data_IF_771179669884
#
_entry.id   IF_771179669884
#
_cell.length_a   1.000
_cell.length_b   1.000
_cell.length_c   1.000
_cell.angle_alpha   90.00
_cell.angle_beta   90.00
_cell.angle_gamma   90.00
#
_symmetry.space_group_name_H-M   'P 1'
#
loop_
_entity.id
_entity.type
_entity.pdbx_description
1 polymer ?
#
# COMPACT_ATOMS: atom_id res chain seq x y z
N UNK A 1 -15.73 9.53 -0.67
CA UNK A 1 -14.86 9.18 -1.32
C UNK A 1 -14.41 8.01 -0.96
N UNK A 2 -13.93 7.44 0.56
CA UNK A 2 -14.15 6.26 0.93
C UNK A 2 -14.33 6.21 2.51
N UNK A 3 -14.76 5.05 3.26
CA UNK A 3 -14.91 4.58 4.26
C UNK A 3 -13.96 3.55 4.83
N UNK A 4 -13.13 3.98 5.77
CA UNK A 4 -12.27 3.31 6.42
C UNK A 4 -13.01 2.48 7.64
N UNK A 5 -12.50 1.66 8.47
CA UNK A 5 -12.90 1.24 9.64
C UNK A 5 -13.53 1.62 10.74
N UNK A 6 -12.92 2.87 10.71
CA UNK A 6 -13.26 3.93 11.69
C UNK A 6 -12.75 4.93 11.23
N UNK A 7 -13.17 5.47 10.06
CA UNK A 7 -12.72 6.87 9.30
C UNK A 7 -13.82 6.91 8.35
N UNK A 8 -14.31 8.23 7.94
CA UNK A 8 -15.01 8.81 6.77
C UNK A 8 -13.98 9.79 6.14
N UNK A 9 -13.79 9.73 4.67
CA UNK A 9 -12.91 10.82 3.48
C UNK A 9 -13.67 11.64 2.81
N UNK A 10 -13.94 12.72 3.10
CA UNK A 10 -15.04 13.69 2.11
C UNK A 10 -14.14 14.60 1.96
N UNK A 11 -14.63 14.72 0.23
CA UNK A 11 -14.25 15.91 -0.96
C UNK A 11 -14.58 17.25 -0.26
N UNK A 12 -14.50 18.25 0.56
CA UNK A 12 -14.99 18.82 0.96
C UNK A 12 -14.45 20.40 -0.09
N UNK A 13 -15.07 21.79 0.16
CA UNK A 13 -14.94 23.23 -0.66
C UNK A 13 -13.81 23.96 0.28
N UNK A 14 -13.25 24.28 0.18
CA UNK A 14 -12.33 25.26 0.78
C UNK A 14 -11.80 26.75 -0.35
N UNK A 15 -11.38 27.65 0.46
CA UNK A 15 -10.74 29.02 0.14
C UNK A 15 -9.23 28.72 0.46
N UNK A 16 -8.98 27.89 1.30
CA UNK A 16 -7.35 27.60 1.73
C UNK A 16 -6.53 27.45 0.32
N UNK A 17 -5.31 29.15 0.71
CA UNK A 17 -4.35 28.97 -0.75
C UNK A 17 -3.29 27.88 -0.70
N UNK A 18 -3.09 27.53 0.95
CA UNK A 18 -2.23 26.59 1.41
C UNK A 18 -2.65 25.04 0.19
N UNK A 19 -3.87 24.41 -0.02
CA UNK A 19 -4.22 23.33 -0.61
C UNK A 19 -2.97 23.25 -1.97
N UNK A 20 -2.83 24.52 -2.71
CA UNK A 20 -2.97 24.86 -4.05
C UNK A 20 -1.63 24.37 -4.07
N UNK A 21 -0.69 25.33 -2.83
CA UNK A 21 1.41 25.34 -2.33
C UNK A 21 1.32 23.82 -2.06
N UNK A 22 0.28 23.04 -1.95
CA UNK A 22 1.08 21.59 -1.66
C UNK A 22 0.62 20.73 -2.56
N UNK A 23 0.06 21.07 -3.28
CA UNK A 23 0.06 20.42 -5.05
C UNK A 23 -1.28 19.47 -4.70
N UNK A 24 -2.07 20.12 -4.35
CA UNK A 24 -4.19 19.72 -3.86
C UNK A 24 -4.51 20.25 -5.14
N UNK A 25 -5.81 20.14 -5.22
CA UNK A 25 -7.11 20.26 -6.62
C UNK A 25 -7.49 21.54 -6.14
N UNK A 26 -7.42 22.38 -6.49
CA UNK A 26 -7.55 23.96 -6.41
C UNK A 26 -9.47 24.07 -6.19
N UNK A 27 -9.68 24.77 -4.83
CA UNK A 27 -10.93 24.87 -3.98
C UNK A 27 -11.31 24.08 -3.66
N UNK A 28 -10.50 22.68 -3.42
CA UNK A 28 -11.13 21.43 -3.02
C UNK A 28 -9.78 20.80 -1.59
N UNK A 29 -10.82 20.62 -0.54
CA UNK A 29 -10.06 20.24 0.42
C UNK A 29 -10.15 18.30 0.86
N UNK A 30 -9.10 17.60 1.10
CA UNK A 30 -9.74 16.15 1.71
C UNK A 30 -9.93 16.65 3.27
N UNK A 31 -11.03 16.39 3.43
CA UNK A 31 -11.88 15.99 4.69
C UNK A 31 -11.81 14.60 5.55
N UNK A 32 -10.56 14.29 6.69
CA UNK A 32 -11.07 13.11 6.89
C UNK A 32 -11.41 12.84 8.47
N UNK A 33 -12.34 12.41 8.50
CA UNK A 33 -13.30 12.55 10.32
C UNK A 33 -13.42 11.40 10.98
N UNK A 34 -12.83 11.03 11.92
CA UNK A 34 -12.51 10.15 12.90
C UNK A 34 -13.35 10.17 13.83
N UNK A 35 -13.77 9.00 14.47
CA UNK A 35 -14.41 8.69 15.48
C UNK A 35 -13.58 8.06 16.63
N UNK A 36 -14.05 8.72 17.77
CA UNK A 36 -12.43 8.36 18.91
C UNK A 36 -13.16 7.05 19.42
N UNK A 37 -14.65 7.08 20.02
CA UNK A 37 -15.13 6.60 20.49
C UNK A 37 -15.02 4.50 20.05
N UNK A 38 -15.02 4.35 18.28
CA UNK A 38 -14.93 3.35 17.47
C UNK A 38 -13.66 3.29 17.11
N UNK A 39 -13.03 4.38 17.62
CA UNK A 39 -11.64 4.07 16.83
C UNK A 39 -11.00 2.33 18.11
N UNK A 40 -10.32 2.01 17.46
CA UNK A 40 -9.41 0.47 18.00
C UNK A 40 -7.98 0.55 17.34
N UNK A 41 -6.90 0.04 18.74
CA UNK A 41 -5.53 0.12 18.35
C UNK A 41 -5.62 -0.78 17.21
N UNK A 42 -4.69 -0.45 16.39
CA UNK A 42 -3.57 0.31 16.56
C UNK A 42 -3.79 2.00 15.83
N UNK A 43 -4.87 1.90 15.27
CA UNK A 43 -5.37 3.20 15.14
C UNK A 43 -5.14 4.68 16.06
N UNK A 44 -4.84 5.68 16.29
CA UNK A 44 -4.69 6.64 16.88
C UNK A 44 -4.75 7.75 16.57
N UNK A 45 -5.63 8.18 15.90
CA UNK A 45 -6.03 9.83 15.54
C UNK A 45 -5.10 10.85 15.86
N UNK A 46 -5.25 11.03 17.30
CA UNK A 46 -4.17 11.69 17.75
C UNK A 46 -2.60 11.90 17.92
N UNK A 47 -2.46 10.65 17.60
CA UNK A 47 -0.90 10.24 17.17
C UNK A 47 -0.72 10.80 15.66
N UNK A 48 -1.39 10.19 15.02
CA UNK A 48 -1.46 11.12 13.53
C UNK A 48 -1.58 12.29 12.81
N UNK A 49 -2.74 13.04 14.08
CA UNK A 49 -2.27 14.41 14.26
C UNK A 49 -0.85 14.94 14.74
N UNK A 50 -0.08 14.58 15.84
CA UNK A 50 0.64 14.93 15.70
C UNK A 50 2.09 14.77 15.09
N UNK A 51 2.05 13.52 14.12
CA UNK A 51 2.96 13.17 13.09
C UNK A 51 2.89 14.27 12.34
N UNK A 52 1.92 14.33 11.70
CA UNK A 52 1.54 15.02 10.90
C UNK A 52 1.89 16.53 10.94
N UNK A 53 1.70 17.33 12.35
CA UNK A 53 2.33 18.61 12.46
C UNK A 53 3.93 18.28 12.45
N UNK A 54 4.67 17.64 12.95
CA UNK A 54 5.86 18.01 12.89
C UNK A 54 6.59 17.36 11.51
N UNK A 55 6.11 15.92 11.10
CA UNK A 55 6.60 15.48 9.37
C UNK A 55 6.55 16.47 8.36
N UNK A 56 8.06 16.95 7.41
CA UNK A 56 7.59 17.93 6.34
C UNK A 56 8.49 17.51 5.62
N UNK A 57 8.05 16.75 4.35
CA UNK A 57 8.62 16.08 3.02
C UNK A 57 7.90 15.85 1.64
N UNK A 58 8.77 16.58 0.91
CA UNK A 58 8.22 16.61 -0.21
C UNK A 58 6.99 15.56 -0.62
N UNK A 59 7.12 14.38 -0.70
CA UNK A 59 6.82 13.24 -0.70
C UNK A 59 5.73 12.78 0.13
N UNK A 60 5.64 13.12 1.37
CA UNK A 60 4.58 12.70 2.40
C UNK A 60 3.23 14.08 2.35
N UNK A 61 2.24 13.44 2.58
CA UNK A 61 0.81 14.76 2.95
C UNK A 61 1.47 15.85 4.17
N UNK A 62 0.42 16.32 3.41
CA UNK A 62 0.91 17.24 5.33
C UNK A 62 -0.46 17.72 5.78
N UNK A 63 -0.85 17.96 6.97
CA UNK A 63 -1.49 18.80 7.61
C UNK A 63 -1.93 20.19 7.81
N UNK A 64 -3.18 20.52 7.08
CA UNK A 64 -3.69 21.78 6.72
C UNK A 64 -4.14 22.44 8.55
N UNK A 65 -4.77 21.78 8.77
CA UNK A 65 -5.70 22.37 10.11
C UNK A 65 -6.20 20.66 10.61
N UNK A 66 -6.84 20.66 12.16
CA UNK A 66 -6.86 19.81 12.64
C UNK A 66 -8.02 20.00 13.55
N UNK A 67 -9.28 19.77 14.06
CA UNK A 67 -10.20 20.41 14.88
C UNK A 67 -11.42 19.09 14.94
N UNK A 68 -11.85 19.23 16.02
CA UNK A 68 -13.04 18.52 17.01
C UNK A 68 -14.21 19.33 17.10
N UNK A 69 -15.35 18.39 16.60
CA UNK A 69 -16.57 18.37 16.78
C UNK A 69 -17.10 17.60 17.58
N UNK A 70 -17.99 17.72 18.11
CA UNK A 70 -19.02 17.18 19.30
C UNK A 70 -20.42 17.16 19.07
N UNK A 71 -20.80 16.29 18.01
CA UNK A 71 -22.46 16.80 17.74
C UNK A 71 -23.40 16.44 18.82
N UNK A 72 -22.77 15.24 19.81
CA UNK A 72 -23.95 14.70 20.90
C UNK A 72 -23.00 14.64 22.00
N UNK A 73 -23.21 14.62 23.40
CA UNK A 73 -22.41 14.45 24.92
C UNK A 73 -21.60 12.99 24.94
N UNK A 74 -21.86 12.17 23.94
CA UNK A 74 -21.35 11.38 23.75
C UNK A 74 -20.13 10.47 22.80
N UNK A 75 -20.32 11.45 21.50
CA UNK A 75 -19.22 11.46 20.21
C UNK A 75 -18.72 12.54 20.02
N UNK A 76 -16.95 11.77 19.98
CA UNK A 76 -16.28 13.17 20.11
C UNK A 76 -15.34 12.93 18.17
N UNK A 77 -15.87 13.74 17.53
CA UNK A 77 -14.82 13.49 15.60
C UNK A 77 -14.12 14.11 15.52
N UNK A 78 -12.94 13.44 15.40
CA UNK A 78 -11.72 14.14 15.02
C UNK A 78 -11.84 14.74 13.19
N UNK A 79 -11.63 15.99 13.16
CA UNK A 79 -11.45 15.98 11.82
C UNK A 79 -9.82 16.44 11.28
N UNK A 80 -9.64 16.18 10.16
CA UNK A 80 -8.05 16.85 9.67
C UNK A 80 -8.92 16.89 8.00
N UNK A 81 -8.10 18.38 8.19
CA UNK A 81 -8.17 18.83 7.07
C UNK A 81 -6.51 18.64 5.78
N UNK A 82 -6.93 18.10 5.43
CA UNK A 82 -5.68 18.11 3.63
C UNK A 82 -5.99 18.27 2.68
N UNK A 83 -4.54 18.34 1.78
CA UNK A 83 -4.66 18.66 0.33
C UNK A 83 -5.29 17.44 -0.41
N UNK A 84 -6.38 17.51 -1.34
CA UNK A 84 -7.63 17.16 -2.01
C UNK A 84 -5.80 16.61 -3.05
N UNK A 85 -5.76 15.40 -2.92
CA UNK A 85 -4.83 14.69 -4.46
C UNK A 85 -5.54 13.90 -5.69
N UNK A 86 -5.32 14.37 -6.66
CA UNK A 86 -6.72 13.83 -7.50
C UNK A 86 -6.40 12.57 -8.58
N UNK A 87 -5.31 11.71 -7.57
CA UNK A 87 -4.93 10.86 -8.71
C UNK A 87 -4.07 9.43 -7.31
N UNK A 88 -4.69 8.20 -7.68
CA UNK A 88 -4.55 7.11 -6.56
C UNK A 88 -3.74 6.61 -7.67
N UNK A 89 -2.41 5.62 -6.64
CA UNK A 89 -1.22 4.69 -7.63
C UNK A 89 -2.46 3.32 -7.85
N UNK A 90 -3.47 3.01 -7.20
CA UNK A 90 -4.12 1.92 -7.72
C UNK A 90 -5.08 2.36 -8.95
N UNK A 91 -5.58 3.54 -9.00
CA UNK A 91 -5.91 4.13 -10.71
C UNK A 91 -5.19 4.11 -11.44
N UNK A 92 -3.32 3.99 -11.30
CA UNK A 92 -2.60 4.18 -12.04
C UNK A 92 -2.02 2.41 -13.00
N UNK A 93 -2.32 1.57 -11.73
CA UNK A 93 -1.42 0.06 -11.67
C UNK A 93 -2.73 -0.11 -12.39
N UNK A 94 -4.16 -0.15 -12.49
CA UNK A 94 -5.08 -0.60 -12.37
C UNK A 94 -5.20 -0.28 -14.49
N UNK A 95 -5.11 0.69 -14.14
CA UNK A 95 -4.95 1.05 -16.58
C UNK A 95 -4.60 0.55 -16.88
N UNK A 96 -5.21 0.23 -18.02
CA UNK A 96 -4.42 -0.92 -19.48
C UNK A 96 -3.75 0.04 -20.29
N UNK A 97 -4.23 1.20 -20.00
CA UNK A 97 -3.01 1.91 -20.99
C UNK A 97 -1.03 1.93 -20.30
N UNK A 98 -1.35 1.78 -19.03
CA UNK A 98 0.11 2.06 -18.53
C UNK A 98 0.66 0.48 -18.45
N UNK A 99 0.81 0.23 -19.12
CA UNK A 99 1.67 -1.41 -19.47
C UNK A 99 3.07 -0.55 -20.21
N UNK A 100 4.10 -1.85 -19.94
CA UNK A 100 5.21 -1.88 -20.43
C UNK A 100 4.98 -1.87 -21.87
N UNK A 101 4.16 -2.54 -22.34
CA UNK A 101 3.72 -3.10 -23.65
C UNK A 101 2.48 -2.74 -23.91
N UNK A 102 1.77 -2.02 -24.82
CA UNK A 102 0.40 -2.29 -25.53
C UNK A 102 -0.13 -2.97 -25.09
N UNK A 103 -1.18 -3.28 -24.37
CA UNK A 103 -2.65 -3.85 -23.60
C UNK A 103 -3.34 -4.24 -24.57
N UNK A 104 -3.85 -5.46 -24.98
CA UNK A 104 -5.23 -5.82 -25.43
C UNK A 104 -6.63 -5.33 -25.39
N UNK A 105 -6.65 -4.71 -23.74
CA UNK A 105 -7.06 -4.05 -23.19
C UNK A 105 -7.49 -2.80 -23.26
N UNK A 106 -6.24 -2.15 -24.08
CA UNK A 106 -6.06 -0.84 -24.14
C UNK A 106 -7.66 0.01 -25.25
N UNK A 107 -8.31 -0.08 -25.21
CA UNK A 107 -9.23 0.71 -26.48
C UNK A 107 -8.10 1.32 -27.23
N UNK A 108 -8.14 1.19 -28.43
CA UNK A 108 -7.24 2.62 -29.53
C UNK A 108 -7.63 3.78 -29.10
N UNK A 109 -8.98 4.21 -29.13
CA UNK A 109 -9.80 5.09 -29.23
C UNK A 109 -9.40 6.04 -27.76
N UNK A 110 -9.04 5.72 -26.97
CA UNK A 110 -8.56 7.18 -26.05
C UNK A 110 -6.84 7.22 -25.61
N UNK A 111 -6.23 7.56 -26.21
CA UNK A 111 -5.09 8.24 -26.53
C UNK A 111 -4.45 9.38 -25.76
N UNK A 112 -5.87 10.27 -25.59
CA UNK A 112 -5.65 11.50 -24.64
C UNK A 112 -6.05 11.59 -23.65
N UNK A 113 -6.13 9.99 -22.79
CA UNK A 113 -6.17 10.51 -21.09
C UNK A 113 -5.08 9.47 -20.57
N UNK A 114 -4.04 9.55 -21.20
CA UNK A 114 -2.68 8.51 -20.65
C UNK A 114 -2.20 9.04 -19.59
N UNK A 115 -2.47 8.17 -18.60
CA UNK A 115 -1.85 8.91 -16.98
C UNK A 115 -0.19 9.16 -16.97
N UNK A 116 0.39 8.38 -18.09
CA UNK A 116 2.05 9.31 -18.66
C UNK A 116 1.68 10.34 -18.34
N UNK A 117 1.12 10.99 -19.40
CA UNK A 117 0.84 12.37 -19.68
C UNK A 117 0.08 13.28 -18.94
N UNK A 118 -0.46 13.19 -17.84
CA UNK A 118 -0.99 13.79 -16.60
C UNK A 118 0.25 13.94 -15.29
N UNK A 119 0.61 13.12 -15.68
CA UNK A 119 1.76 12.87 -14.45
C UNK A 119 2.94 13.53 -14.82
N UNK A 120 3.28 13.73 -16.58
CA UNK A 120 4.59 14.49 -16.87
C UNK A 120 5.22 13.64 -17.10
N UNK A 121 5.01 12.07 -17.11
CA UNK A 121 5.87 11.40 -17.69
C UNK A 121 5.79 11.28 -19.45
N UNK A 122 6.58 10.51 -19.94
CA UNK A 122 7.10 10.36 -21.25
C UNK A 122 6.92 8.84 -21.53
N UNK A 123 7.75 7.36 -20.62
CA UNK A 123 7.34 6.42 -20.54
C UNK A 123 7.51 5.99 -19.44
N UNK A 124 6.90 4.29 -19.42
CA UNK A 124 6.36 3.62 -18.17
C UNK A 124 7.61 3.21 -17.34
N UNK A 125 8.92 3.44 -18.01
CA UNK A 125 10.07 3.22 -16.90
C UNK A 125 10.42 4.72 -16.29
N UNK A 126 10.58 5.81 -16.74
CA UNK A 126 10.06 6.65 -16.18
C UNK A 126 9.48 7.51 -15.09
N UNK A 127 8.59 6.59 -15.30
CA UNK A 127 6.94 6.92 -14.50
C UNK A 127 7.85 5.85 -12.93
N UNK A 128 7.82 4.79 -13.33
CA UNK A 128 8.16 3.54 -12.44
C UNK A 128 9.22 4.03 -11.70
N UNK A 129 10.31 4.40 -12.36
CA UNK A 129 11.82 4.82 -11.78
C UNK A 129 11.47 6.09 -10.36
N UNK A 130 10.66 7.02 -11.45
CA UNK A 130 10.89 8.19 -10.30
C UNK A 130 9.53 7.92 -8.56
N UNK A 131 8.74 6.73 -9.11
CA UNK A 131 7.49 6.64 -8.16
C UNK A 131 8.38 5.82 -7.24
N UNK A 132 9.68 4.74 -7.13
CA UNK A 132 10.31 3.88 -6.39
C UNK A 132 11.11 5.33 -5.69
N UNK A 133 11.85 6.17 -6.51
CA UNK A 133 12.79 6.69 -5.96
C UNK A 133 12.22 7.55 -5.05
N UNK A 134 10.96 8.46 -5.12
CA UNK A 134 10.11 9.43 -4.27
C UNK A 134 9.21 8.28 -3.25
N UNK A 135 9.09 7.32 -3.62
CA UNK A 135 8.54 6.55 -2.05
C UNK A 135 9.18 6.29 -1.29
N UNK A 136 10.96 5.90 -1.92
CA UNK A 136 11.94 5.40 -1.38
C UNK A 136 12.73 7.06 -0.09
N UNK A 137 12.65 7.69 -0.77
CA UNK A 137 12.94 9.24 -0.39
C UNK A 137 11.72 9.32 0.94
N UNK A 138 10.12 9.27 0.75
CA UNK A 138 9.04 9.72 1.76
C UNK A 138 9.73 8.39 3.10
N UNK A 139 9.65 6.88 2.84
CA UNK A 139 10.16 6.37 3.49
C UNK A 139 11.20 6.45 4.31
N UNK A 140 12.45 6.52 3.52
CA UNK A 140 13.47 7.15 4.23
C UNK A 140 13.36 8.52 5.39
N UNK A 141 12.71 9.45 4.88
CA UNK A 141 12.84 10.40 5.52
C UNK A 141 11.90 10.18 7.11
N UNK A 142 11.21 9.35 6.84
CA UNK A 142 9.83 8.81 8.47
C UNK A 142 10.93 7.58 9.02
N UNK A 143 11.73 7.52 8.94
CA UNK A 143 12.63 6.06 9.11
C UNK A 143 13.97 7.28 9.78
N UNK A 144 14.36 7.97 9.17
CA UNK A 144 15.56 9.23 10.03
C UNK A 144 14.71 9.87 11.22
N UNK A 145 13.26 10.15 11.39
CA UNK A 145 12.62 10.50 12.11
C UNK A 145 12.40 9.83 13.11
N UNK A 146 12.40 8.17 13.25
CA UNK A 146 12.37 7.35 14.24
C UNK A 146 10.76 6.86 13.62
N UNK A 147 10.33 6.89 12.88
CA UNK A 147 8.59 6.78 12.41
C UNK A 147 8.88 5.39 11.34
N UNK A 148 7.90 4.21 12.12
CA UNK A 148 7.80 3.67 10.82
C UNK A 148 6.14 3.77 10.51
N UNK A 149 6.18 3.48 8.83
CA UNK A 149 4.61 4.13 8.61
C UNK A 149 3.48 2.80 8.70
N UNK A 150 3.79 1.32 8.51
CA UNK A 150 3.35 0.09 8.86
C UNK A 150 2.12 0.12 7.93
N UNK A 151 1.62 0.89 7.21
CA UNK A 151 0.91 0.64 5.97
C UNK A 151 0.91 1.11 4.30
N UNK A 152 2.15 0.83 4.06
CA UNK A 152 2.18 0.90 3.00
C UNK A 152 2.17 0.27 1.80
N UNK A 153 1.09 1.07 1.18
CA UNK A 153 -0.14 -0.20 0.01
C UNK A 153 -0.66 1.33 -1.26
N UNK A 154 -0.89 0.58 -2.08
CA UNK A 154 -1.04 1.30 -3.55
C UNK A 154 -1.93 2.61 -3.25
N UNK A 155 -3.01 2.63 -2.27
CA UNK A 155 -3.95 3.04 -1.39
C UNK A 155 -3.68 4.37 -1.00
N UNK A 156 -2.65 3.90 -0.53
CA UNK A 156 -1.89 5.06 0.95
C UNK A 156 -0.86 6.05 -0.60
N UNK A 157 -0.86 5.54 -1.80
CA UNK A 157 0.59 6.22 -2.09
C UNK A 157 -0.82 7.63 -3.55
N UNK A 158 -0.72 8.71 -3.54
CA UNK A 158 -1.30 9.54 -4.46
C UNK A 158 -0.18 10.83 -5.07
N UNK A 159 -0.98 11.01 -6.14
CA UNK A 159 -0.33 11.95 -7.13
C UNK A 159 -0.74 13.41 -6.91
N UNK A 160 0.02 14.38 -6.56
CA UNK A 160 -0.51 16.27 -6.77
C UNK A 160 -0.88 16.23 -8.17
N UNK A 161 -0.92 17.47 -8.12
CA UNK A 161 -1.42 18.32 -9.71
C UNK A 161 -0.47 17.99 -10.37
N UNK A 162 0.81 18.14 -9.64
CA UNK A 162 2.19 18.32 -10.47
C UNK A 162 2.69 17.29 -10.48
N UNK A 163 2.14 15.78 -10.49
CA UNK A 163 2.96 14.71 -10.68
C UNK A 163 3.35 14.15 -9.21
N UNK A 164 4.37 14.89 -8.50
CA UNK A 164 4.86 14.68 -7.27
C UNK A 164 3.92 13.44 -6.31
N UNK A 165 4.59 11.91 -6.29
CA UNK A 165 4.42 11.24 -5.13
C UNK A 165 3.61 11.64 -4.03
N UNK A 166 2.99 11.27 -3.01
CA UNK A 166 2.27 11.46 -1.89
C UNK A 166 2.27 10.22 -1.12
N UNK A 167 2.59 10.09 0.25
CA UNK A 167 2.22 8.79 0.85
C UNK A 167 1.68 9.69 2.04
N UNK A 168 0.42 8.72 2.32
CA UNK A 168 -0.47 9.42 3.04
C UNK A 168 -0.67 8.25 4.04
N UNK A 169 -1.70 8.94 5.33
CA UNK A 169 -2.22 8.12 6.02
C UNK A 169 -1.10 7.82 7.34
N UNK A 170 -0.47 8.42 8.43
CA UNK A 170 0.09 7.94 9.36
C UNK A 170 -0.60 7.46 10.31
N UNK A 171 -1.97 6.95 10.11
CA UNK A 171 -3.09 6.66 11.44
C UNK A 171 -2.31 5.57 12.22
N UNK A 172 -1.76 4.26 11.93
CA UNK A 172 -1.20 3.13 12.51
C UNK A 172 0.46 3.37 12.35
N UNK A 173 0.93 4.75 12.49
CA UNK A 173 2.34 4.63 12.15
C UNK A 173 2.70 4.34 13.75
N UNK A 174 3.94 3.83 14.30
CA UNK A 174 4.72 3.53 15.16
C UNK A 174 5.99 4.36 15.44
N UNK A 175 6.14 4.84 16.09
CA UNK A 175 7.86 5.85 16.43
C UNK A 175 8.43 5.50 17.46
N UNK A 176 9.95 5.25 18.19
CA UNK A 176 10.60 4.64 18.58
C UNK A 176 10.81 4.83 19.57
N UNK A 177 9.77 6.35 20.19
CA UNK A 177 9.68 6.53 21.82
C UNK A 177 8.52 5.56 22.55
N UNK A 178 7.64 5.41 21.50
CA UNK A 178 6.22 5.01 21.66
C UNK A 178 6.16 3.40 22.21
N UNK A 179 5.25 3.55 23.68
CA UNK A 179 4.60 1.88 24.04
C UNK A 179 3.47 2.18 23.14
N UNK A 180 3.46 1.17 22.46
CA UNK A 180 1.83 0.42 22.38
C UNK A 180 1.62 -0.56 23.32
N UNK A 181 -0.10 0.22 23.73
CA UNK A 181 -0.70 -0.58 24.97
C UNK A 181 -1.70 -1.39 23.71
N UNK A 182 -1.94 -2.55 24.53
CA UNK A 182 -2.93 -3.95 23.50
C UNK A 182 -4.37 -2.61 24.24
N UNK A 183 -5.04 -3.33 23.54
CA UNK A 183 -6.94 -2.83 23.88
C UNK A 183 -6.67 -3.31 25.37
N UNK A 184 -7.71 -2.51 25.80
CA UNK A 184 -7.75 -2.85 26.95
C UNK A 184 -8.76 -4.09 27.70
N UNK A 185 -8.48 -4.98 28.10
CA UNK A 185 -9.18 -6.11 28.27
C UNK A 185 -8.36 -7.69 27.99
N UNK A 186 -7.14 -7.31 27.33
CA UNK A 186 -6.66 -9.08 26.65
C UNK A 186 -5.62 -8.74 27.21
N UNK A 187 -4.81 -8.50 28.59
CA UNK A 187 -3.76 -8.41 29.31
C UNK A 187 -3.60 -9.72 30.11
N UNK A 188 -2.75 -10.32 29.89
CA UNK A 188 -2.49 -11.67 31.23
C UNK A 188 -2.24 -10.94 32.65
N UNK A 189 -2.66 -10.86 33.30
CA UNK A 189 -2.56 -10.61 34.67
C UNK A 189 -1.07 -10.18 35.82
N UNK A 190 -0.35 -10.57 34.95
CA UNK A 190 1.13 -10.35 35.39
C UNK A 190 2.33 -9.30 34.40
N UNK A 191 2.08 -8.10 34.57
CA UNK A 191 2.78 -6.86 34.21
C UNK A 191 4.10 -7.08 33.95
N UNK A 192 4.69 -8.10 32.63
CA UNK A 192 5.79 -7.95 32.10
C UNK A 192 5.80 -6.99 31.49
N UNK A 193 7.41 -6.43 31.74
CA UNK A 193 7.51 -5.24 31.10
C UNK A 193 7.44 -4.92 29.68
N UNK A 194 7.51 -5.85 28.63
CA UNK A 194 7.52 -6.65 27.50
C UNK A 194 6.23 -5.48 26.43
N UNK A 195 6.62 -4.29 25.63
CA UNK A 195 5.66 -4.04 25.07
C UNK A 195 5.59 -4.76 23.90
N UNK A 196 4.63 -5.51 24.01
CA UNK A 196 4.30 -5.57 22.66
C UNK A 196 3.45 -5.20 21.63
N UNK A 197 4.68 -5.20 20.58
CA UNK A 197 3.95 -4.62 18.89
C UNK A 197 2.45 -5.11 18.55
N UNK A 198 2.10 -3.75 18.44
CA UNK A 198 0.58 -4.62 17.41
C UNK A 198 0.78 -5.51 16.36
N UNK A 199 0.94 -6.64 16.38
CA UNK A 199 1.04 -7.28 14.65
C UNK A 199 0.13 -7.06 13.93
N UNK A 200 -1.31 -6.34 14.53
CA UNK A 200 -2.44 -6.63 13.75
C UNK A 200 -2.18 -5.07 12.41
N UNK A 201 -1.56 -5.07 12.30
CA UNK A 201 -0.75 -3.48 11.14
C UNK A 201 -0.61 -4.55 9.50
N UNK A 202 -1.04 -2.97 8.79
CA UNK A 202 -0.62 -3.55 7.23
C UNK A 202 -1.81 -3.82 6.49
N UNK A 203 -1.76 -4.17 5.10
CA UNK A 203 -3.18 -4.86 4.56
C UNK A 203 -2.91 -5.69 3.78
N UNK A 204 -3.77 -6.43 3.78
CA UNK A 204 -3.41 -7.80 2.81
C UNK A 204 -2.50 -8.26 2.15
N UNK A 205 -2.44 -8.40 0.97
CA UNK A 205 -1.07 -8.92 0.12
C UNK A 205 0.48 -8.11 0.37
N UNK A 206 0.20 -6.53 1.38
CA UNK A 206 1.59 -5.66 1.65
C UNK A 206 1.93 -5.92 3.48
N UNK A 207 1.31 -6.54 3.72
CA UNK A 207 1.50 -7.40 4.99
C UNK A 207 2.60 -8.12 4.97
N UNK A 208 4.07 -7.56 5.58
CA UNK A 208 4.81 -8.63 5.84
C UNK A 208 5.13 -9.90 7.07
N UNK A 209 5.75 -10.81 6.41
CA UNK A 209 5.52 -12.35 7.31
C UNK A 209 5.50 -11.99 8.52
N UNK A 210 6.56 -11.77 8.81
CA UNK A 210 6.71 -11.73 10.45
C UNK A 210 5.29 -11.16 11.11
N UNK A 211 4.59 -10.38 10.78
CA UNK A 211 3.25 -9.87 11.07
C UNK A 211 2.38 -10.69 11.27
N UNK A 212 2.39 -11.72 10.28
CA UNK A 212 1.05 -12.91 10.65
C UNK A 212 1.21 -14.21 11.38
N UNK A 213 1.85 -14.08 12.29
CA UNK A 213 2.66 -15.08 13.28
C UNK A 213 2.50 -14.18 14.89
N UNK A 214 2.13 -12.77 14.84
CA UNK A 214 1.55 -12.35 16.32
C UNK A 214 3.22 -12.35 17.39
N UNK A 215 4.31 -11.81 17.20
CA UNK A 215 5.31 -12.45 17.58
C UNK A 215 5.77 -11.54 18.98
N UNK A 216 5.81 -12.27 20.28
CA UNK A 216 5.87 -12.04 21.59
C UNK A 216 6.57 -10.98 21.49
N UNK A 217 8.09 -10.63 21.21
CA UNK A 217 8.96 -10.04 21.55
C UNK A 217 8.71 -8.54 20.51
N UNK A 218 7.32 -8.88 19.67
CA UNK A 218 7.78 -7.24 18.79
C UNK A 218 8.37 -7.71 17.41
N UNK A 219 9.08 -6.81 16.81
CA UNK A 219 9.29 -6.88 15.66
C UNK A 219 9.78 -5.97 15.22
N UNK A 220 10.51 -5.86 13.81
CA UNK A 220 11.24 -4.74 13.53
C UNK A 220 10.49 -4.19 11.95
N UNK A 221 9.73 -2.81 12.90
CA UNK A 221 8.86 -1.98 12.02
C UNK A 221 9.08 -1.21 10.71
N UNK A 222 10.77 -0.80 11.15
CA UNK A 222 11.35 -0.42 9.68
C UNK A 222 11.14 -1.41 8.20
N UNK A 223 12.04 -2.67 9.38
CA UNK A 223 11.89 -3.92 7.96
C UNK A 223 10.44 -4.65 7.57
N UNK A 224 9.60 -4.18 8.21
CA UNK A 224 7.85 -4.13 7.31
C UNK A 224 7.91 -3.54 6.56
N UNK A 225 8.21 -2.31 6.71
CA UNK A 225 8.12 -0.99 5.74
C UNK A 225 8.76 -1.05 4.41
N UNK A 226 10.14 -2.01 4.70
CA UNK A 226 10.65 -2.25 4.04
C UNK A 226 10.56 -3.77 3.04
N UNK A 227 9.86 -4.36 3.51
CA UNK A 227 8.72 -5.23 2.60
C UNK A 227 7.84 -4.67 2.05
N UNK A 228 6.72 -4.35 2.64
CA UNK A 228 5.93 -3.60 1.85
C UNK A 228 5.51 -2.30 1.27
N UNK A 229 7.23 -1.64 0.65
CA UNK A 229 7.41 -1.08 -0.24
C UNK A 229 8.14 -2.17 -1.43
N UNK A 230 8.31 -3.62 -1.24
CA UNK A 230 9.02 -4.28 -1.80
C UNK A 230 7.61 -4.90 -2.84
N UNK A 231 6.75 -4.84 -2.44
CA UNK A 231 5.42 -5.65 -2.79
C UNK A 231 4.65 -4.35 -3.29
N UNK A 232 4.85 -3.03 -3.10
CA UNK A 232 4.21 -2.14 -4.04
C UNK A 232 5.14 -2.01 -5.17
N UNK A 233 6.40 -2.09 -5.61
CA UNK A 233 6.78 -2.03 -6.41
C UNK A 233 6.93 -3.08 -7.29
N UNK A 234 6.89 -4.82 -6.45
CA UNK A 234 6.41 -5.77 -7.30
C UNK A 234 5.01 -5.59 -8.23
N UNK A 235 3.76 -4.55 -7.77
CA UNK A 235 2.59 -4.60 -8.17
C UNK A 235 2.88 -3.50 -9.80
N UNK A 236 3.76 -2.87 -9.78
CA UNK A 236 3.95 -2.20 -11.48
C UNK A 236 4.08 -3.37 -12.27
N UNK A 237 4.95 -4.71 -12.02
CA UNK A 237 5.32 -6.06 -12.86
C UNK A 237 4.31 -6.99 -13.03
N UNK A 238 3.02 -7.09 -12.09
CA UNK A 238 2.42 -8.19 -11.71
C UNK A 238 1.62 -8.04 -13.38
N UNK A 239 0.56 -8.99 -13.30
CA UNK A 239 -0.71 -9.25 -13.94
C UNK A 239 -1.44 -8.33 -14.22
N UNK A 240 -2.43 -7.40 -15.34
CA UNK A 240 -3.57 -6.70 -14.88
C UNK A 240 -4.66 -7.84 -15.71
N UNK A 241 -5.36 -7.85 -14.81
CA UNK A 241 -6.77 -8.82 -14.93
C UNK A 241 -7.69 -7.73 -15.51
N UNK A 242 -8.13 -8.44 -16.10
CA UNK A 242 -9.93 -7.74 -16.63
C UNK A 242 -11.22 -8.35 -15.56
N UNK A 243 -12.06 -7.47 -15.13
CA UNK A 243 -12.58 -7.98 -14.09
C UNK A 243 -14.12 -9.05 -14.74
N UNK A 244 -14.06 -10.10 -13.95
CA UNK A 244 -15.61 -10.50 -14.14
C UNK A 244 -16.82 -9.73 -13.85
N UNK A 245 -17.51 -8.93 -14.64
CA UNK A 245 -18.67 -7.85 -14.12
C UNK A 245 -19.51 -9.33 -14.30
N UNK A 246 -20.44 -9.58 -13.74
CA UNK A 246 -21.80 -10.77 -13.60
C UNK A 246 -22.41 -10.09 -14.76
N UNK A 247 -23.17 -10.95 -15.69
CA UNK A 247 -24.22 -10.45 -16.77
C UNK A 247 -25.10 -9.66 -15.54
N UNK A 248 -25.14 -8.55 -15.90
CA UNK A 248 -26.26 -7.91 -15.18
C UNK A 248 -27.43 -7.69 -16.47
N UNK A 249 -27.87 -9.02 -16.75
CA UNK A 249 -28.88 -9.19 -18.16
C UNK A 249 -30.04 -8.34 -17.28
N UNK A 250 -30.94 -7.99 -18.01
CA UNK A 250 -31.71 -6.94 -17.23
C UNK A 250 -32.51 -8.49 -17.02
N UNK A 251 -33.40 -8.10 -15.82
CA UNK A 251 -33.96 -8.73 -15.45
C UNK A 251 -35.29 -9.88 -16.33
N UNK A 252 -35.52 -10.84 -16.49
CA UNK A 252 -36.23 -11.34 -17.29
C UNK A 252 -37.32 -10.74 -18.08
N UNK A 253 -38.44 -10.10 -16.62
CA UNK A 253 -39.47 -9.75 -17.29
C UNK A 253 -38.94 -8.02 -18.10
N UNK A 254 -37.65 -7.48 -17.93
CA UNK A 254 -37.24 -6.50 -18.63
C UNK A 254 -36.84 -6.52 -20.01
N UNK A 255 -36.24 -7.50 -20.39
CA UNK A 255 -36.23 -8.31 -21.50
C UNK A 255 -37.25 -8.64 -22.40
N UNK A 256 -38.16 -9.11 -21.89
CA UNK A 256 -39.93 -9.42 -22.68
C UNK A 256 -40.59 -8.19 -22.85
N UNK A 257 -40.14 -7.01 -22.12
CA UNK A 257 -40.64 -5.97 -22.41
C UNK A 257 -40.33 -4.69 -23.62
N UNK A 258 -38.82 -5.22 -23.94
CA UNK A 258 -37.94 -3.88 -24.35
C UNK A 258 -36.88 -5.51 -24.90
N UNK A 259 -37.10 -5.88 -26.03
CA UNK A 259 -36.54 -7.15 -26.59
C UNK A 259 -35.32 -6.45 -27.53
N UNK A 260 -35.66 -5.10 -27.82
CA UNK A 260 -34.68 -4.02 -29.11
C UNK A 260 -33.83 -3.35 -27.75
N UNK A 261 -33.80 -2.99 -27.19
CA UNK A 261 -33.16 -2.48 -26.50
C UNK A 261 -31.15 -2.62 -26.28
N UNK A 262 -30.97 -2.05 -26.78
CA UNK A 262 -28.98 -2.64 -27.43
C UNK A 262 -28.44 -2.62 -25.77
N UNK A 263 -28.10 -3.50 -25.79
CA UNK A 263 -27.11 -3.94 -24.86
C UNK A 263 -26.00 -2.93 -24.40
N UNK A 264 -26.00 -2.43 -23.34
CA UNK A 264 -24.92 -1.04 -23.20
C UNK A 264 -23.61 -1.14 -23.12
N UNK A 265 -22.90 -0.90 -24.12
CA UNK A 265 -21.62 -1.70 -23.90
C UNK A 265 -20.79 -1.09 -22.32
N UNK A 266 -20.61 -2.35 -21.71
CA UNK A 266 -19.96 -2.19 -20.40
C UNK A 266 -18.36 -1.86 -19.96
N UNK A 267 -18.41 -0.69 -19.27
CA UNK A 267 -17.30 -0.10 -19.42
C UNK A 267 -16.27 -1.66 -18.35
N UNK A 268 -15.14 -1.97 -19.29
CA UNK A 268 -14.49 -2.61 -18.96
C UNK A 268 -13.50 -2.21 -17.82
N UNK A 269 -13.62 -2.98 -16.52
CA UNK A 269 -12.74 -2.56 -15.70
C UNK A 269 -12.01 -3.74 -15.22
N UNK A 270 -10.55 -3.29 -14.94
CA UNK A 270 -9.53 -3.72 -15.48
C UNK A 270 -9.08 -3.86 -13.17
N UNK A 271 -8.25 -4.49 -12.51
CA UNK A 271 -7.58 -4.43 -11.40
C UNK A 271 -5.93 -5.22 -11.98
N UNK A 272 -4.70 -4.61 -10.97
CA UNK A 272 -3.68 -5.44 -10.63
C UNK A 272 -3.76 -6.33 -9.95
N UNK A 273 -3.23 -7.87 -10.43
CA UNK A 273 -3.22 -8.83 -9.47
C UNK A 273 -1.80 -8.42 -7.94
N UNK A 274 -2.22 -8.75 -7.13
CA UNK A 274 -1.47 -8.85 -5.91
C UNK A 274 -0.02 -9.66 -6.64
N UNK A 275 1.04 -9.13 -5.35
CA UNK A 275 2.07 -10.06 -5.95
C UNK A 275 1.76 -11.65 -5.26
N UNK A 276 1.34 -11.78 -3.83
CA UNK A 276 1.08 -12.45 -3.06
C UNK A 276 -0.98 -12.52 -2.56
N UNK A 277 -1.03 -13.75 -2.98
CA UNK A 277 -2.97 -14.26 -2.81
C UNK A 277 -3.10 -13.73 -0.92
N UNK A 278 -3.46 -13.16 -0.73
CA UNK A 278 -4.62 -12.62 0.71
C UNK A 278 -6.10 -12.83 0.56
N UNK A 279 -6.50 -13.52 -0.41
CA UNK A 279 -8.35 -13.69 -0.47
C UNK A 279 -8.58 -14.37 0.48
N UNK A 280 -7.96 -15.23 1.03
CA UNK A 280 -8.54 -15.69 2.15
C UNK A 280 -8.00 -15.69 3.75
N UNK A 281 -7.38 -14.58 3.92
CA UNK A 281 -6.87 -14.12 5.02
C UNK A 281 -5.31 -14.45 5.12
N UNK A 282 -4.63 -14.45 6.38
CA UNK A 282 -3.29 -14.32 6.17
C UNK A 282 -2.37 -15.99 6.46
N UNK A 283 -3.37 -16.87 6.71
CA UNK A 283 -2.75 -18.11 6.12
C UNK A 283 -2.35 -18.52 5.09
N UNK A 284 -3.86 -17.77 4.11
CA UNK A 284 -3.31 -17.58 2.63
C UNK A 284 -1.99 -17.45 1.93
N UNK A 285 -2.21 -15.58 2.56
CA UNK A 285 -1.05 -14.52 2.74
C UNK A 285 0.09 -15.51 2.72
N UNK A 286 0.51 -16.51 4.18
CA UNK A 286 1.67 -17.00 4.93
C UNK A 286 2.08 -18.23 3.55
N UNK A 287 1.18 -18.97 3.33
CA UNK A 287 1.34 -20.08 2.11
C UNK A 287 1.75 -19.40 1.27
N UNK A 288 1.39 -18.63 0.44
CA UNK A 288 1.59 -17.98 -0.77
C UNK A 288 2.90 -17.12 -0.62
N UNK A 289 3.29 -16.87 0.07
CA UNK A 289 4.41 -16.32 0.84
C UNK A 289 5.92 -17.63 0.82
N UNK A 290 5.45 -18.45 1.50
CA UNK A 290 6.15 -19.56 1.42
C UNK A 290 6.70 -20.24 0.01
N UNK A 291 5.57 -19.84 -0.98
CA UNK A 291 5.71 -20.94 -2.06
C UNK A 291 7.11 -19.84 -2.80
N UNK A 292 6.80 -18.46 -2.67
CA UNK A 292 8.14 -17.86 -3.25
C UNK A 292 9.64 -18.02 -2.72
N UNK A 293 9.35 -17.72 -1.32
CA UNK A 293 10.09 -17.41 0.38
C UNK A 293 10.95 -18.81 0.24
N UNK A 294 10.33 -19.91 0.20
CA UNK A 294 10.60 -20.98 1.11
C UNK A 294 9.95 -21.53 2.43
N UNK A 295 9.27 -22.15 2.63
CA UNK A 295 9.54 -22.66 3.75
C UNK A 295 10.69 -22.68 4.92
N UNK A 296 10.86 -21.74 5.63
CA UNK A 296 11.95 -21.89 6.41
C UNK A 296 11.55 -23.54 7.33
N UNK A 297 13.39 -24.08 7.25
CA UNK A 297 13.47 -25.84 7.82
C UNK A 297 13.53 -25.21 9.43
N UNK A 298 14.27 -24.64 9.70
CA UNK A 298 14.74 -23.94 10.95
C UNK A 298 14.55 -22.68 11.50
N UNK A 299 14.60 -22.37 12.52
CA UNK A 299 15.06 -20.74 13.37
C UNK A 299 15.75 -20.44 12.64
N UNK A 300 17.19 -20.68 12.26
CA UNK A 300 18.13 -20.67 11.60
C UNK A 300 17.96 -19.47 10.31
N UNK A 301 17.39 -20.60 9.61
CA UNK A 301 16.70 -19.83 7.91
C UNK A 301 15.94 -18.41 8.70
N UNK A 302 14.89 -18.39 10.10
CA UNK A 302 13.96 -17.31 10.40
C UNK A 302 14.25 -17.18 11.77
N UNK A 303 14.73 -16.46 11.86
CA UNK A 303 15.34 -16.07 13.67
C UNK A 303 14.36 -15.83 14.54
N UNK A 304 13.27 -14.55 13.56
CA UNK A 304 12.15 -13.80 14.25
C UNK A 304 10.92 -15.23 14.47
N UNK A 305 10.69 -16.17 13.78
CA UNK A 305 9.68 -17.33 14.11
C UNK A 305 9.84 -17.95 15.55
N UNK A 306 11.40 -17.74 16.55
CA UNK A 306 10.99 -17.91 17.64
C UNK A 306 10.61 -17.77 18.69
N UNK A 307 9.59 -16.89 18.04
CA UNK A 307 9.36 -15.72 19.23
C UNK A 307 7.34 -15.80 18.54
N UNK A 308 7.18 -16.44 17.55
CA UNK A 308 6.06 -16.97 16.82
C UNK A 308 4.59 -17.25 18.02
N UNK A 309 3.79 -17.00 18.27
CA UNK A 309 1.98 -17.50 18.55
C UNK A 309 1.12 -17.30 17.41
N UNK A 310 0.85 -19.07 17.33
CA UNK A 310 1.43 -20.26 17.94
C UNK A 310 2.73 -20.12 17.44
N UNK A 311 3.87 -21.20 17.32
CA UNK A 311 5.06 -21.67 16.88
C UNK A 311 4.36 -22.13 15.26
N UNK A 312 5.66 -21.51 14.76
CA UNK A 312 5.73 -21.86 13.38
C UNK A 312 5.43 -23.33 13.09
N UNK A 313 5.64 -24.10 14.28
CA UNK A 313 5.68 -25.74 13.82
C UNK A 313 4.10 -26.07 14.11
N UNK A 314 3.64 -25.40 14.42
CA UNK A 314 1.70 -25.76 14.69
C UNK A 314 1.16 -25.37 13.58
N UNK A 315 1.38 -25.09 12.36
CA UNK A 315 0.88 -24.33 11.28
C UNK A 315 1.31 -25.70 10.30
N UNK A 316 -0.18 -25.89 9.55
CA UNK A 316 0.08 -27.10 8.43
C UNK A 316 0.63 -27.09 7.38
N UNK A 317 1.84 -26.32 7.32
CA UNK A 317 2.38 -25.76 5.98
C UNK A 317 2.81 -27.45 5.18
N UNK A 318 2.83 -27.07 4.47
CA UNK A 318 3.44 -27.84 2.87
C UNK A 318 4.55 -27.92 3.06
N UNK A 319 6.08 -29.06 3.70
CA UNK A 319 7.33 -28.91 3.11
C UNK A 319 7.37 -29.83 1.90
N UNK A 320 8.50 -29.45 1.44
CA UNK A 320 8.99 -28.88 0.53
C UNK A 320 7.90 -29.36 -1.28
N UNK A 321 7.26 -28.09 -0.95
CA UNK A 321 6.69 -27.20 -2.28
C UNK A 321 7.65 -27.09 -2.77
N UNK A 322 7.59 -26.85 -4.69
CA UNK A 322 8.78 -26.35 -4.85
C UNK A 322 8.71 -24.92 -4.92
N UNK A 323 9.88 -24.13 -5.03
CA UNK A 323 9.99 -22.62 -4.58
C UNK A 323 9.84 -22.28 -6.66
N UNK A 324 9.18 -20.95 -5.99
CA UNK A 324 8.23 -20.68 -7.06
C UNK A 324 9.83 -19.10 -7.74
N UNK A 325 9.69 -18.85 -8.80
CA UNK A 325 10.71 -17.90 -8.95
C UNK A 325 10.00 -16.35 -8.91
N UNK A 326 10.21 -15.46 -8.42
CA UNK A 326 9.74 -14.06 -7.73
C UNK A 326 9.81 -13.42 -9.11
N UNK A 327 10.92 -13.43 -9.68
CA UNK A 327 10.66 -12.86 -11.44
C UNK A 327 9.31 -13.76 -12.22
N UNK A 328 9.40 -15.16 -12.24
CA UNK A 328 7.76 -15.79 -12.75
C UNK A 328 6.41 -15.10 -12.14
N UNK A 329 6.64 -14.40 -11.63
CA UNK A 329 5.22 -13.77 -10.50
C UNK A 329 5.02 -12.19 -11.39
N UNK A 330 6.41 -11.63 -12.02
CA UNK A 330 6.01 -10.38 -11.92
C UNK A 330 6.70 -10.38 -14.22
N UNK A 331 5.20 -11.06 -14.46
CA UNK A 331 6.05 -10.87 -16.11
C UNK A 331 6.17 -9.73 -16.89
N UNK A 332 5.49 -8.99 -16.09
CA UNK A 332 5.73 -7.66 -17.48
C UNK A 332 7.21 -7.11 -16.70
N UNK A 333 7.95 -7.53 -16.24
CA UNK A 333 9.72 -6.72 -15.85
C UNK A 333 10.44 -7.07 -17.31
N UNK A 334 10.20 -8.23 -17.83
CA UNK A 334 11.49 -8.47 -18.78
C UNK A 334 10.91 -7.70 -20.37
N UNK A 335 9.36 -6.88 -20.00
CA UNK A 335 9.22 -6.27 -21.13
C UNK A 335 9.66 -4.78 -21.27
N UNK A 336 10.22 -3.99 -20.18
CA UNK A 336 10.61 -2.83 -19.89
C UNK A 336 12.09 -2.54 -21.25
N UNK A 337 12.42 -3.85 -21.11
CA UNK A 337 13.75 -3.39 -22.04
C UNK A 337 13.16 -3.45 -23.93
N UNK A 338 12.26 -4.44 -24.08
CA UNK A 338 11.55 -4.66 -25.23
C UNK A 338 11.04 -3.27 -25.87
N UNK A 339 10.37 -2.66 -24.57
CA UNK A 339 9.55 -1.41 -25.29
C UNK A 339 10.09 0.29 -25.24
N UNK A 340 11.57 0.03 -24.49
CA UNK A 340 12.29 1.43 -23.65
C UNK A 340 13.35 0.93 -23.89
N UNK A 341 14.65 1.43 -24.78
CA UNK A 341 15.68 1.20 -24.61
C UNK A 341 17.18 2.27 -23.51
N UNK A 342 16.01 3.00 -22.99
CA UNK A 342 16.62 4.06 -22.39
C UNK A 342 17.58 3.36 -21.23
N UNK A 343 18.55 4.48 -20.84
CA UNK A 343 19.35 3.65 -19.27
C UNK A 343 18.10 3.74 -17.88
N UNK A 344 17.32 4.01 -18.33
CA UNK A 344 16.37 4.07 -16.95
C UNK A 344 15.91 3.08 -17.04
N UNK A 345 15.65 2.48 -18.47
CA UNK A 345 14.78 1.52 -18.78
C UNK A 345 15.45 0.14 -17.79
N UNK A 346 16.54 0.20 -18.66
CA UNK A 346 18.24 -0.60 -18.22
C UNK A 346 18.34 -0.34 -16.83
N UNK A 347 18.48 0.62 -15.83
CA UNK A 347 18.55 0.60 -14.64
C UNK A 347 17.53 -0.01 -13.71
N UNK A 348 15.96 0.38 -14.14
CA UNK A 348 15.40 -0.59 -13.40
C UNK A 348 14.70 -1.93 -13.65
N UNK A 349 15.41 -2.15 -14.65
CA UNK A 349 15.15 -3.79 -14.62
C UNK A 349 16.02 -4.67 -14.12
N UNK A 350 17.55 -3.92 -14.12
CA UNK A 350 18.43 -4.57 -13.15
C UNK A 350 18.46 -4.34 -11.77
N UNK A 351 17.65 -3.62 -11.40
CA UNK A 351 17.01 -3.11 -10.20
C UNK A 351 16.01 -4.33 -9.35
N UNK A 352 14.81 -4.21 -10.28
CA UNK A 352 13.74 -5.41 -10.00
C UNK A 352 14.80 -6.51 -10.01
N UNK A 353 15.52 -7.31 -11.46
CA UNK A 353 16.47 -8.28 -11.03
C UNK A 353 17.19 -8.57 -9.79
N UNK A 354 17.75 -7.44 -9.46
CA UNK A 354 19.26 -7.89 -8.40
C UNK A 354 18.52 -7.31 -6.81
N UNK A 355 17.40 -6.31 -7.05
CA UNK A 355 17.13 -5.55 -5.57
C UNK A 355 16.27 -5.87 -5.33
N UNK A 356 15.08 -6.05 -6.06
CA UNK A 356 14.06 -6.78 -5.42
C UNK A 356 13.59 -7.81 -4.26
N UNK A 357 14.12 -8.71 -4.78
CA UNK A 357 14.35 -10.33 -4.24
C UNK A 357 15.02 -10.03 -2.84
N UNK A 358 15.65 -8.57 -2.51
CA UNK A 358 16.25 -8.94 -1.22
C UNK A 358 15.67 -7.79 -0.32
N UNK A 359 14.42 -7.50 -1.05
CA UNK A 359 13.03 -6.81 -0.13
C UNK A 359 12.17 -7.84 0.18
N UNK A 360 12.58 -8.79 -0.37
CA UNK A 360 11.27 -10.13 0.01
C UNK A 360 11.94 -11.12 0.52
N UNK A 361 12.90 -10.89 1.52
CA UNK A 361 13.45 -11.89 2.92
C UNK A 361 12.96 -12.59 3.39
N UNK A 362 12.33 -13.53 3.67
CA UNK A 362 11.29 -14.00 4.88
C UNK A 362 11.91 -13.01 6.41
N UNK A 363 13.34 -13.25 6.79
CA UNK A 363 13.70 -12.55 7.52
C UNK A 363 13.98 -11.32 7.64
N UNK A 364 13.36 -10.36 8.47
CA UNK A 364 13.71 -8.74 8.71
C UNK A 364 14.98 -8.27 8.46
N UNK A 365 15.83 -9.13 9.78
CA UNK A 365 17.24 -9.05 9.15
C UNK A 365 18.02 -9.01 8.45
N UNK A 366 17.73 -9.69 7.13
CA UNK A 366 18.37 -9.91 5.83
C UNK A 366 18.13 -8.97 5.62
N UNK A 367 16.49 -7.90 5.66
CA UNK A 367 16.39 -6.85 4.58
C UNK A 367 17.14 -5.93 4.16
N UNK A 368 17.78 -4.69 3.77
CA UNK A 368 18.25 -4.43 3.29
C UNK A 368 17.70 -2.77 4.29
N UNK A 369 18.22 -1.79 5.17
CA UNK A 369 18.00 -0.59 5.12
C UNK A 369 17.46 0.46 4.24
N UNK A 370 16.55 1.07 4.05
CA UNK A 370 16.11 2.00 3.37
C UNK A 370 17.49 3.09 2.66
N UNK A 371 18.50 3.31 3.54
CA UNK A 371 19.19 3.91 3.30
C UNK A 371 20.60 3.16 2.09
N UNK A 372 20.76 1.83 2.21
CA UNK A 372 21.41 1.19 1.67
C UNK A 372 20.43 0.46 0.12
N UNK A 373 18.85 0.97 -0.05
CA UNK A 373 18.19 1.08 -1.74
C UNK A 373 18.55 2.24 -2.30
N UNK A 374 18.24 3.41 -1.34
CA UNK A 374 18.71 4.74 -1.49
C UNK A 374 20.02 4.81 -3.03
N UNK A 375 21.24 4.05 -2.10
CA UNK A 375 21.98 4.23 -2.66
C UNK A 375 22.26 3.16 -3.48
N UNK A 376 21.67 2.00 -4.20
CA UNK A 376 21.56 1.45 -5.31
C UNK A 376 20.84 2.15 -6.67
N UNK A 377 20.35 3.24 -6.26
CA UNK A 377 19.18 3.29 -7.44
C UNK A 377 19.90 4.80 -8.38
#
# INVERSE_FOLDING_TARGET
MGHGLCSSVYKARTTLQAVVKEGGVAGYACLKQVDIDVQNAPHDVQREIALLQRTRHANLTVLLAAFTDTPDPFTTIYNLVMPLYPIQLTDVLDSPHLQPVNCPLADAANEETSWLRLLGFHTYASLVSTCFQQLMQAIAYLHHEGIAHRDIKPSNILFSTDGMLKLIDLGVAWEVTMRELPPSGLYPPNGGSDCAYISDVGSGAFRAPELLFAPKNGYDAFKADIWSLGTVMASFFTVLLEDEIPSMDYPPWERELFPERPMRPRPRTCHRSTLFDSSSGDITLACDIFKVCGLPSSVSDWPEAAHFQPPLEEFPFMHGAPKESLLERLPNWTQLSISDTSSTAQTLQAFVQKTLPTLMQLSASRRPSIDNLIAQL
#
